data_IF_325343551724
#
_entry.id   IF_325343551724
#
_cell.length_a   1.000
_cell.length_b   1.000
_cell.length_c   1.000
_cell.angle_alpha   90.00
_cell.angle_beta   90.00
_cell.angle_gamma   90.00
#
_symmetry.space_group_name_H-M   'P 1'
#
loop_
_entity.id
_entity.type
_entity.pdbx_description
1 polymer ?
#
# COMPACT_ATOMS: atom_id res chain seq x y z
N UNK A 1 16.79 30.97 -8.62
CA UNK A 1 16.87 29.92 -9.05
C UNK A 1 15.34 29.71 -9.62
N UNK A 2 15.35 29.45 -11.06
CA UNK A 2 13.93 29.46 -11.33
C UNK A 2 13.89 28.12 -10.95
N UNK A 3 12.18 27.70 -10.44
CA UNK A 3 11.63 26.71 -10.10
C UNK A 3 10.70 26.43 -10.94
N UNK A 4 11.11 24.99 -11.22
CA UNK A 4 10.28 24.56 -12.85
C UNK A 4 8.87 24.52 -12.23
N UNK A 5 8.55 23.60 -11.19
CA UNK A 5 7.51 23.83 -10.61
C UNK A 5 6.92 24.14 -9.12
N UNK A 6 5.74 25.35 -9.52
CA UNK A 6 5.55 25.95 -8.54
C UNK A 6 4.02 25.66 -7.50
N UNK A 7 4.35 25.42 -6.01
CA UNK A 7 3.05 25.34 -5.29
C UNK A 7 2.22 27.04 -5.28
N UNK A 8 1.02 26.56 -5.91
CA UNK A 8 -0.09 27.79 -5.84
C UNK A 8 -0.86 27.21 -5.10
N UNK A 9 -1.63 27.39 -3.82
CA UNK A 9 -2.33 26.55 -3.23
C UNK A 9 -3.81 27.55 -3.34
N UNK A 10 -4.95 27.64 -3.42
CA UNK A 10 -5.85 28.52 -3.04
C UNK A 10 -6.52 28.07 -1.72
N UNK A 11 -7.03 29.52 -1.83
CA UNK A 11 -7.32 29.09 0.29
C UNK A 11 -7.92 28.05 0.59
N UNK A 12 -9.41 27.00 -0.21
CA UNK A 12 -10.12 26.56 0.48
C UNK A 12 -9.13 25.24 -0.04
N UNK A 13 -7.96 25.37 -1.00
CA UNK A 13 -7.36 23.77 -0.72
C UNK A 13 -6.52 23.93 0.79
N UNK A 14 -5.78 25.24 0.73
CA UNK A 14 -5.14 25.36 2.02
C UNK A 14 -5.87 24.84 3.22
N UNK A 15 -6.94 25.82 3.32
CA UNK A 15 -7.90 25.03 4.58
C UNK A 15 -8.54 23.99 4.93
N UNK A 16 -8.11 22.61 3.31
CA UNK A 16 -8.55 21.89 3.31
C UNK A 16 -7.75 21.04 3.72
N UNK A 17 -6.86 20.93 3.64
CA UNK A 17 -4.79 20.71 4.25
C UNK A 17 -4.91 20.71 5.45
N UNK A 18 -5.29 21.89 6.26
CA UNK A 18 -4.80 22.38 7.29
C UNK A 18 -6.05 21.29 8.47
N UNK A 19 -7.22 21.51 7.88
CA UNK A 19 -8.36 20.58 8.33
C UNK A 19 -7.93 19.04 8.35
N UNK A 20 -7.51 18.68 7.49
CA UNK A 20 -6.70 17.09 6.99
C UNK A 20 -5.93 16.92 8.44
N UNK A 21 -4.92 17.96 8.76
CA UNK A 21 -4.09 17.70 9.52
C UNK A 21 -4.58 17.71 10.90
N UNK A 22 -5.37 18.27 11.12
CA UNK A 22 -6.17 18.32 12.69
C UNK A 22 -7.03 16.89 12.91
N UNK A 23 -7.39 16.46 11.80
CA UNK A 23 -8.62 15.28 11.59
C UNK A 23 -7.72 13.97 12.71
N UNK A 24 -6.39 13.95 12.62
CA UNK A 24 -5.46 12.80 13.86
C UNK A 24 -5.35 12.00 13.22
N UNK A 25 -6.16 11.41 12.39
CA UNK A 25 -5.82 9.70 11.92
C UNK A 25 -5.20 9.32 10.68
N UNK A 26 -3.82 10.08 10.52
CA UNK A 26 -3.50 9.99 8.73
C UNK A 26 -1.97 8.99 8.51
N UNK A 27 -1.96 8.60 7.52
CA UNK A 27 -0.69 7.74 7.36
C UNK A 27 0.32 8.82 7.45
N UNK A 28 1.85 8.61 8.52
CA UNK A 28 2.58 9.74 8.21
C UNK A 28 3.58 10.71 7.11
N UNK A 29 3.14 9.57 6.06
CA UNK A 29 3.53 9.83 4.76
C UNK A 29 2.62 10.91 3.88
N UNK A 30 1.83 10.73 4.31
CA UNK A 30 0.47 11.93 3.60
C UNK A 30 0.57 13.02 4.18
N UNK A 31 0.85 13.14 5.82
CA UNK A 31 1.05 13.74 7.01
C UNK A 31 2.44 15.13 6.48
N UNK A 32 3.31 14.28 5.96
CA UNK A 32 4.27 14.93 5.42
C UNK A 32 4.47 15.30 3.81
N UNK A 33 3.34 14.85 3.38
CA UNK A 33 3.43 15.28 1.67
C UNK A 33 2.29 17.15 2.23
N UNK A 34 1.38 16.75 3.03
CA UNK A 34 0.33 17.79 3.41
C UNK A 34 1.71 18.86 3.79
N UNK A 35 2.46 18.70 4.72
CA UNK A 35 3.35 19.89 5.61
C UNK A 35 4.20 20.31 4.13
N UNK A 36 4.41 19.69 3.43
CA UNK A 36 5.44 20.06 2.38
C UNK A 36 4.93 20.56 1.14
N UNK A 37 3.61 20.60 1.03
CA UNK A 37 2.41 21.75 0.02
C UNK A 37 2.04 22.86 1.15
N UNK A 38 2.04 22.90 2.34
CA UNK A 38 1.66 24.09 3.14
C UNK A 38 2.87 24.38 3.12
N UNK A 39 4.32 24.38 3.59
CA UNK A 39 5.35 24.77 3.73
C UNK A 39 5.78 25.56 2.33
N UNK A 40 5.57 24.83 0.99
CA UNK A 40 6.29 25.06 -0.09
C UNK A 40 5.29 26.34 -0.60
N UNK A 41 3.87 26.76 -0.18
CA UNK A 41 2.93 27.46 -0.38
C UNK A 41 3.44 29.14 0.21
N UNK A 42 3.98 28.41 1.24
CA UNK A 42 4.32 30.12 1.58
C UNK A 42 5.65 30.90 1.34
N UNK A 43 5.94 29.66 0.05
CA UNK A 43 7.21 30.43 -0.27
C UNK A 43 8.76 30.46 0.17
N UNK A 44 8.85 28.84 1.38
CA UNK A 44 9.60 28.36 1.28
C UNK A 44 10.99 27.83 -0.02
N UNK A 45 12.32 28.08 0.89
CA UNK A 45 13.10 26.89 -0.22
C UNK A 45 12.68 25.81 -0.33
N UNK A 46 13.08 24.93 -1.18
CA UNK A 46 13.20 23.40 -0.55
C UNK A 46 13.84 23.02 0.11
N UNK A 47 15.01 23.68 0.38
CA UNK A 47 16.41 22.87 1.49
C UNK A 47 15.64 23.42 2.64
N UNK A 48 14.65 24.58 3.06
CA UNK A 48 14.21 24.89 4.26
C UNK A 48 12.95 24.07 4.33
N UNK A 49 12.11 23.77 3.43
CA UNK A 49 11.14 22.59 3.63
C UNK A 49 11.78 21.18 3.78
N UNK A 50 12.68 20.51 3.46
CA UNK A 50 13.17 19.02 3.60
C UNK A 50 14.20 19.31 5.03
N UNK A 51 14.34 20.57 5.23
CA UNK A 51 15.24 20.62 6.80
C UNK A 51 14.06 20.24 8.02
N UNK A 52 12.88 21.38 7.33
CA UNK A 52 11.95 21.46 8.61
C UNK A 52 11.16 20.10 8.61
N UNK A 53 10.89 19.42 8.03
CA UNK A 53 10.15 18.19 7.67
C UNK A 53 10.98 16.85 7.76
N UNK A 54 12.31 17.00 7.50
CA UNK A 54 13.28 15.82 8.03
C UNK A 54 13.28 14.91 6.95
N UNK A 55 12.98 15.76 5.44
CA UNK A 55 13.26 14.11 4.10
C UNK A 55 13.85 14.90 3.65
N UNK A 56 14.08 14.08 2.33
CA UNK A 56 15.44 14.33 1.17
C UNK A 56 14.64 15.33 -0.05
N UNK A 57 15.77 16.51 -0.12
CA UNK A 57 15.54 17.54 -1.32
C UNK A 57 14.46 16.70 -2.35
N UNK A 58 14.76 15.61 -2.82
CA UNK A 58 14.21 15.11 -4.50
C UNK A 58 12.80 14.67 -3.59
N UNK A 59 12.57 14.09 -2.18
CA UNK A 59 11.19 14.28 -2.11
C UNK A 59 10.45 15.37 -2.54
N UNK A 60 10.94 16.65 -2.00
CA UNK A 60 10.14 17.98 -1.79
C UNK A 60 9.77 17.86 -3.36
N UNK A 61 10.66 17.95 -4.20
CA UNK A 61 10.92 18.05 -5.81
C UNK A 61 9.68 17.28 -6.06
N UNK A 62 9.60 16.02 -6.14
CA UNK A 62 9.11 14.87 -6.34
C UNK A 62 7.32 15.74 -5.92
N UNK A 63 7.01 15.92 -4.70
CA UNK A 63 5.81 16.10 -4.56
C UNK A 63 5.12 17.48 -4.89
N UNK A 64 5.86 18.51 -5.28
CA UNK A 64 6.03 19.96 -5.68
C UNK A 64 5.76 19.37 -7.57
N UNK A 65 6.39 18.76 -7.99
CA UNK A 65 5.97 18.31 -9.38
C UNK A 65 4.35 17.12 -9.43
N UNK A 66 4.20 16.35 -8.60
CA UNK A 66 3.06 15.56 -8.54
C UNK A 66 1.53 16.69 -8.66
N UNK A 67 1.78 17.65 -7.66
CA UNK A 67 0.63 18.26 -7.57
C UNK A 67 0.34 19.17 -8.76
N UNK A 68 1.86 19.75 -9.44
CA UNK A 68 1.42 20.18 -11.19
C UNK A 68 0.85 19.65 -12.14
N UNK A 69 1.55 18.23 -11.83
CA UNK A 69 1.02 17.27 -13.41
C UNK A 69 -0.19 16.56 -12.74
N UNK A 70 -0.64 16.70 -11.40
CA UNK A 70 -1.67 15.26 -10.84
C UNK A 70 -2.71 15.95 -10.11
N UNK A 71 -2.97 17.15 -9.43
CA UNK A 71 -3.90 17.62 -8.55
C UNK A 71 -3.23 17.68 -6.84
N UNK A 72 -3.77 17.80 -6.42
CA UNK A 72 -3.53 18.30 -4.96
C UNK A 72 -3.73 16.52 -4.87
N UNK A 73 -4.95 15.82 -5.45
CA UNK A 73 -5.54 14.15 -4.08
C UNK A 73 -3.98 13.20 -5.08
N UNK A 74 -3.35 13.50 -6.03
CA UNK A 74 -2.52 12.87 -6.57
C UNK A 74 -0.88 13.36 -6.23
N UNK A 75 -0.88 14.27 -5.25
CA UNK A 75 0.57 14.82 -4.66
C UNK A 75 0.27 14.13 -3.13
N UNK A 76 -0.67 13.94 -3.13
CA UNK A 76 -0.99 13.48 -1.27
C UNK A 76 -0.68 11.60 -0.93
N UNK A 77 -1.77 11.54 -2.43
CA UNK A 77 -1.79 9.74 -2.57
C UNK A 77 -1.14 9.14 -3.00
N UNK A 78 -0.79 8.00 -2.84
CA UNK A 78 0.09 7.05 -3.73
C UNK A 78 -0.52 6.45 -4.71
N UNK A 79 0.04 6.36 -5.83
CA UNK A 79 -0.69 5.66 -7.08
C UNK A 79 -0.62 4.33 -6.55
N UNK A 80 -1.44 3.62 -6.87
CA UNK A 80 -2.11 2.22 -6.53
C UNK A 80 -1.35 1.57 -7.56
N UNK A 81 -0.04 -0.06 -7.43
CA UNK A 81 0.66 -0.51 -7.88
C UNK A 81 -0.52 -1.33 -9.31
N UNK A 82 0.38 -0.93 -10.19
CA UNK A 82 0.08 -1.95 -11.67
C UNK A 82 -0.41 -3.03 -11.72
N UNK A 83 0.87 -3.39 -10.94
CA UNK A 83 0.94 -4.87 -10.98
C UNK A 83 0.17 -5.66 -9.93
N UNK A 84 -0.40 -6.60 -10.66
CA UNK A 84 -1.64 -7.03 -9.70
C UNK A 84 -0.82 -8.65 -10.03
N UNK A 85 -0.48 -8.84 -8.80
CA UNK A 85 -0.55 -10.26 -9.11
C UNK A 85 -1.42 -11.76 -8.75
N UNK A 86 -1.54 -12.51 -9.43
CA UNK A 86 -2.40 -13.52 -9.31
C UNK A 86 -2.61 -14.56 -8.21
N UNK A 87 -3.69 -14.30 -7.46
CA UNK A 87 -3.54 -15.18 -6.32
C UNK A 87 -3.66 -17.00 -6.58
N UNK A 88 -2.66 -17.25 -5.77
CA UNK A 88 -2.22 -18.79 -5.55
C UNK A 88 -3.74 -19.48 -5.63
N UNK A 89 -3.87 -18.75 -4.52
CA UNK A 89 -5.15 -19.84 -3.83
C UNK A 89 -6.18 -18.39 -4.83
N UNK A 90 -6.86 -19.75 -5.76
CA UNK A 90 -8.27 -18.94 -5.97
C UNK A 90 -9.86 -19.94 -5.46
N UNK A 91 -10.71 -19.76 -5.93
CA UNK A 91 -11.89 -20.51 -5.58
C UNK A 91 -12.11 -22.24 -5.80
N UNK A 92 -11.57 -22.19 -6.43
CA UNK A 92 -11.26 -24.00 -6.44
C UNK A 92 -10.38 -24.26 -5.39
N UNK A 93 -9.20 -23.73 -5.19
CA UNK A 93 -8.03 -24.59 -4.44
C UNK A 93 -8.85 -24.01 -3.26
N UNK A 94 -9.64 -22.94 -3.08
CA UNK A 94 -10.09 -22.66 -1.59
C UNK A 94 -11.24 -23.79 -1.22
N UNK A 95 -11.99 -24.18 -2.16
CA UNK A 95 -12.94 -25.21 -1.99
C UNK A 95 -12.38 -26.04 -1.29
N UNK A 96 -11.44 -27.08 -2.71
CA UNK A 96 -10.71 -27.95 -1.93
C UNK A 96 -10.09 -27.84 -0.45
N UNK A 97 -9.39 -26.81 0.06
CA UNK A 97 -8.67 -26.67 1.42
C UNK A 97 -9.89 -26.63 2.25
N UNK A 98 -11.17 -26.14 2.37
CA UNK A 98 -11.68 -26.26 3.10
C UNK A 98 -12.41 -27.32 3.29
N UNK A 99 -12.61 -28.61 2.35
CA UNK A 99 -13.15 -29.71 2.23
C UNK A 99 -12.11 -30.70 2.62
N UNK A 100 -11.01 -30.60 2.44
CA UNK A 100 -10.22 -31.67 3.32
C UNK A 100 -9.98 -30.72 4.87
N UNK A 101 -10.02 -30.01 4.87
CA UNK A 101 -10.12 -29.38 6.59
C UNK A 101 -10.98 -29.91 7.32
N UNK A 102 -12.09 -30.16 6.39
CA UNK A 102 -13.42 -30.92 7.05
C UNK A 102 -13.60 -31.78 7.51
N UNK A 103 -12.58 -32.60 6.39
CA UNK A 103 -12.45 -34.13 6.12
C UNK A 103 -12.05 -35.01 7.47
N UNK A 104 -11.80 -35.74 7.56
CA UNK A 104 -10.68 -36.85 8.37
C UNK A 104 -9.12 -36.46 7.90
N UNK A 105 -8.18 -36.29 8.95
CA UNK A 105 -6.73 -35.92 8.39
C UNK A 105 -6.14 -37.59 7.72
N UNK A 106 -5.29 -37.60 6.78
CA UNK A 106 -4.64 -38.84 6.36
C UNK A 106 -4.17 -39.73 7.43
N UNK A 107 -3.98 -40.87 6.53
CA UNK A 107 -3.55 -42.25 7.61
C UNK A 107 -2.00 -41.97 8.30
N UNK A 108 -1.93 -41.87 9.40
CA UNK A 108 -1.16 -41.69 10.28
C UNK A 108 -1.03 -40.34 11.05
N UNK A 109 -1.85 -39.44 10.84
CA UNK A 109 -2.19 -38.23 11.72
C UNK A 109 -3.46 -38.34 12.16
N UNK A 110 -3.23 -37.38 13.53
CA UNK A 110 -4.22 -37.25 14.44
C UNK A 110 -5.05 -36.12 14.55
N UNK A 111 -4.72 -35.23 13.55
CA UNK A 111 -5.30 -34.43 12.98
C UNK A 111 -4.88 -33.08 12.09
N UNK A 112 -5.47 -32.44 11.12
CA UNK A 112 -4.53 -31.12 9.95
C UNK A 112 -3.97 -30.26 11.08
N UNK A 113 -2.93 -30.08 10.26
CA UNK A 113 -2.12 -29.36 10.40
C UNK A 113 -1.69 -27.78 9.04
N UNK A 114 -1.88 -27.06 9.28
CA UNK A 114 -1.60 -25.74 7.89
C UNK A 114 -0.46 -26.49 7.08
N UNK A 115 0.53 -27.29 7.27
CA UNK A 115 1.58 -27.80 6.74
C UNK A 115 1.26 -28.89 6.15
N UNK A 116 0.41 -29.56 6.53
CA UNK A 116 -0.19 -31.00 5.70
C UNK A 116 -1.13 -30.66 4.83
N UNK A 117 -2.20 -29.63 5.63
CA UNK A 117 -3.31 -29.03 4.21
C UNK A 117 -2.15 -28.48 2.65
N UNK A 118 -1.47 -27.43 3.20
CA UNK A 118 -0.56 -27.47 1.96
C UNK A 118 0.17 -28.04 1.56
N UNK A 119 0.40 -29.61 1.78
CA UNK A 119 1.68 -31.03 1.14
C UNK A 119 0.22 -31.58 0.86
N UNK A 120 -1.25 -31.70 0.98
CA UNK A 120 -2.33 -32.38 0.56
C UNK A 120 -2.50 -31.75 -0.50
N UNK A 121 -3.15 -30.61 -0.77
CA UNK A 121 -3.79 -29.90 -1.59
C UNK A 121 -2.94 -29.86 -3.02
N UNK A 122 -1.63 -29.73 -2.73
CA UNK A 122 -0.61 -30.02 -4.06
C UNK A 122 -1.18 -30.81 -4.56
N UNK A 123 -1.34 -32.29 -4.30
CA UNK A 123 -1.61 -33.21 -4.80
C UNK A 123 -3.18 -34.05 -5.55
N UNK A 124 -3.90 -32.70 -5.23
CA UNK A 124 -4.86 -32.96 -6.12
C UNK A 124 -5.31 -32.52 -7.51
N UNK A 125 -5.52 -33.26 -8.14
CA UNK A 125 -5.15 -33.41 -9.57
C UNK A 125 -5.89 -32.41 -10.22
N UNK A 126 -5.78 -31.81 -11.29
CA UNK A 126 -5.98 -30.51 -11.86
C UNK A 126 -6.02 -29.31 -11.32
N UNK A 127 -5.35 -29.04 -10.32
CA UNK A 127 -5.24 -27.31 -9.45
C UNK A 127 -3.90 -27.18 -10.16
N UNK A 128 -3.08 -27.47 -10.78
CA UNK A 128 -2.10 -27.18 -11.15
C UNK A 128 -1.03 -26.27 -10.10
N UNK A 129 -1.03 -26.63 -9.67
CA UNK A 129 -0.11 -26.25 -8.01
C UNK A 129 0.54 -26.89 -7.76
N UNK A 130 2.17 -26.54 -8.26
CA UNK A 130 3.81 -27.11 -8.36
C UNK A 130 3.61 -27.18 -6.55
N UNK A 131 3.60 -25.46 -5.90
CA UNK A 131 3.99 -25.80 -4.25
C UNK A 131 3.19 -24.89 -3.52
N UNK A 132 2.66 -24.96 -2.52
CA UNK A 132 1.81 -24.30 -1.28
C UNK A 132 2.30 -24.15 0.15
N UNK A 133 2.77 -22.22 0.01
CA UNK A 133 3.39 -22.59 1.45
C UNK A 133 1.90 -22.58 3.03
N UNK A 134 2.27 -22.69 3.79
CA UNK A 134 1.21 -22.97 5.13
C UNK A 134 0.59 -21.58 5.49
N UNK A 135 2.00 -20.19 5.30
CA UNK A 135 1.27 -19.30 5.50
C UNK A 135 0.28 -18.76 4.46
N UNK A 136 0.44 -19.05 3.59
CA UNK A 136 -0.73 -18.83 2.39
C UNK A 136 -2.47 -20.02 2.89
N UNK A 137 -2.15 -21.59 2.91
CA UNK A 137 -2.96 -21.72 3.90
C UNK A 137 -3.52 -20.98 4.89
N UNK A 138 -2.49 -20.57 5.81
CA UNK A 138 -3.44 -19.99 6.94
C UNK A 138 -4.59 -18.89 6.83
N UNK A 139 -3.93 -17.62 5.52
CA UNK A 139 -4.40 -16.41 5.33
C UNK A 139 -5.89 -16.53 4.40
N UNK A 140 -5.68 -17.66 4.21
CA UNK A 140 -7.05 -18.31 3.48
C UNK A 140 -7.83 -18.98 4.19
#
# INVERSE_FOLDING_TARGET
MNKKYIVDLTTEERADLEDRLRGGQMPVRKVKRIQILLKADHSWTDEQVAAAIGVGLSTVECIRRKLVERGLEGAITNRRPRRKYARKVEGRVEAHLIALACGPPPEGYAHWSLRLLADEVVKIEGLDLETLSYETVRRT
#
